data_IF_928840946850
#
_entry.id   IF_928840946850
#
_cell.length_a   1.000
_cell.length_b   1.000
_cell.length_c   1.000
_cell.angle_alpha   90.00
_cell.angle_beta   90.00
_cell.angle_gamma   90.00
#
_symmetry.space_group_name_H-M   'P 1'
#
loop_
_entity.id
_entity.type
_entity.pdbx_description
1 polymer ?
#
# COMPACT_ATOMS: atom_id res chain seq x y z
N UNK A 1 -0.57 2.55 -20.54
CA UNK A 1 0.42 2.95 -20.15
C UNK A 1 1.24 1.78 -18.98
N UNK A 2 2.20 2.07 -19.06
CA UNK A 2 3.35 0.96 -18.26
C UNK A 2 3.20 1.09 -16.59
N UNK A 3 2.90 0.04 -16.00
CA UNK A 3 3.35 0.14 -14.42
C UNK A 3 3.83 -0.33 -13.83
N UNK A 4 4.65 -0.18 -12.80
CA UNK A 4 5.22 -1.09 -11.91
C UNK A 4 4.26 -1.00 -10.58
N UNK A 5 4.28 -2.19 -10.23
CA UNK A 5 3.68 -2.40 -8.90
C UNK A 5 4.72 -2.61 -7.95
N UNK A 6 4.76 -2.13 -6.59
CA UNK A 6 6.15 -2.35 -5.68
C UNK A 6 5.73 -2.57 -4.35
N UNK A 7 6.02 -3.76 -3.78
CA UNK A 7 5.30 -3.77 -2.40
C UNK A 7 6.34 -3.56 -1.92
N UNK A 8 6.58 -2.29 -0.77
CA UNK A 8 7.14 -1.93 0.48
C UNK A 8 7.16 -3.33 1.82
N UNK A 9 8.34 -3.70 2.00
CA UNK A 9 8.09 -4.62 3.92
C UNK A 9 9.46 -4.27 4.09
N UNK A 10 9.24 -3.92 5.51
CA UNK A 10 10.67 -3.70 6.56
C UNK A 10 10.45 -4.90 7.83
N UNK A 11 11.37 -5.44 7.77
CA UNK A 11 11.04 -6.12 9.09
C UNK A 11 10.53 -5.55 10.54
N UNK A 12 11.48 -4.24 10.81
CA UNK A 12 11.43 -3.85 12.20
C UNK A 12 9.87 -3.26 12.05
N UNK A 13 8.59 -4.33 13.05
CA UNK A 13 7.11 -3.81 13.10
C UNK A 13 6.80 -4.28 14.65
N UNK A 14 6.86 -2.81 15.24
CA UNK A 14 6.24 -2.65 16.83
C UNK A 14 5.94 -3.82 17.24
N UNK A 15 4.77 -3.84 17.00
CA UNK A 15 3.30 -4.56 17.19
C UNK A 15 3.46 -5.89 17.14
N UNK A 16 3.93 -6.07 15.58
CA UNK A 16 4.08 -7.67 15.62
C UNK A 16 5.32 -7.62 14.94
N UNK A 17 6.37 -8.63 15.85
CA UNK A 17 8.10 -8.85 15.70
C UNK A 17 7.68 -9.81 13.90
N UNK A 18 8.94 -9.28 13.17
CA UNK A 18 8.90 -9.66 11.78
C UNK A 18 7.58 -10.22 11.50
N UNK A 19 6.76 -9.36 11.10
CA UNK A 19 5.42 -9.14 10.44
C UNK A 19 5.29 -9.87 9.16
N UNK A 20 6.25 -9.53 8.59
CA UNK A 20 6.05 -9.64 6.88
C UNK A 20 6.18 -11.56 6.97
N UNK A 21 7.19 -12.35 7.75
CA UNK A 21 7.53 -13.48 8.17
C UNK A 21 6.96 -14.21 8.44
N UNK A 22 5.76 -13.52 9.41
CA UNK A 22 4.73 -14.45 10.27
C UNK A 22 4.17 -15.25 8.90
N UNK A 23 3.74 -16.74 9.36
CA UNK A 23 3.44 -17.57 8.55
C UNK A 23 2.11 -17.87 8.74
N UNK A 24 1.47 -18.20 8.06
CA UNK A 24 0.11 -18.87 7.61
C UNK A 24 -0.75 -19.79 6.35
N UNK A 25 -1.02 -20.73 6.51
CA UNK A 25 -1.79 -21.23 5.54
C UNK A 25 -0.33 -21.63 4.40
N UNK A 26 1.10 -22.24 5.23
CA UNK A 26 1.79 -22.57 4.65
C UNK A 26 2.75 -21.65 4.05
N UNK A 27 2.36 -20.39 3.92
CA UNK A 27 3.38 -19.09 3.32
C UNK A 27 3.41 -18.09 4.66
N UNK A 28 4.53 -17.07 4.80
CA UNK A 28 5.04 -16.10 4.86
C UNK A 28 3.41 -14.60 4.60
N UNK A 29 3.08 -14.06 5.31
CA UNK A 29 2.57 -12.21 4.78
C UNK A 29 3.24 -12.34 3.64
N UNK A 30 4.37 -12.27 3.37
CA UNK A 30 5.24 -11.39 2.67
C UNK A 30 4.65 -12.01 1.55
N UNK A 31 4.67 -13.48 1.12
CA UNK A 31 4.32 -14.41 0.45
C UNK A 31 2.99 -14.21 0.05
N UNK A 32 2.11 -14.51 0.70
CA UNK A 32 0.32 -14.22 0.08
C UNK A 32 0.05 -12.70 -0.50
N UNK A 33 0.82 -11.81 -0.17
CA UNK A 33 0.78 -10.50 -0.83
C UNK A 33 1.26 -10.51 -2.20
N UNK A 34 2.17 -10.53 -2.07
CA UNK A 34 3.05 -10.80 -3.49
C UNK A 34 2.22 -11.68 -4.57
N UNK A 35 1.98 -12.90 -4.28
CA UNK A 35 1.44 -13.84 -5.16
C UNK A 35 -0.08 -13.25 -5.73
N UNK A 36 -0.37 -12.59 -5.04
CA UNK A 36 -1.95 -12.00 -5.39
C UNK A 36 -1.50 -11.17 -6.13
N UNK A 37 -0.64 -10.47 -5.84
CA UNK A 37 -0.21 -8.88 -7.21
C UNK A 37 0.46 -9.59 -8.23
N UNK A 38 0.87 -11.16 -8.05
CA UNK A 38 1.35 -11.33 -9.10
C UNK A 38 0.29 -12.13 -9.90
N UNK A 39 -0.74 -12.09 -9.49
CA UNK A 39 -1.83 -12.87 -9.92
C UNK A 39 -3.22 -12.26 -10.55
N UNK A 40 -2.90 -10.35 -10.54
CA UNK A 40 -3.39 -9.67 -10.84
C UNK A 40 -2.80 -9.24 -12.41
N UNK A 41 -1.59 -9.80 -12.46
CA UNK A 41 -1.08 -9.56 -14.13
C UNK A 41 -1.17 -8.46 -14.80
N UNK A 42 -0.80 -7.06 -13.40
CA UNK A 42 -0.99 -5.49 -14.12
C UNK A 42 0.18 -4.96 -14.64
N UNK A 43 1.22 -5.77 -14.26
CA UNK A 43 2.82 -5.09 -14.86
C UNK A 43 3.93 -5.86 -14.05
N UNK A 44 5.14 -5.39 -14.34
CA UNK A 44 6.16 -6.16 -13.42
C UNK A 44 5.88 -5.51 -12.20
N UNK A 45 6.23 -6.80 -10.93
CA UNK A 45 6.04 -6.46 -9.53
C UNK A 45 7.48 -6.50 -8.63
N UNK A 46 7.81 -5.51 -8.19
CA UNK A 46 9.18 -5.29 -7.32
C UNK A 46 8.51 -5.30 -5.77
N UNK A 47 9.58 -6.15 -4.90
CA UNK A 47 9.49 -6.36 -3.64
C UNK A 47 10.66 -5.31 -2.97
N UNK A 48 10.23 -4.19 -2.23
CA UNK A 48 11.47 -3.49 -1.27
C UNK A 48 11.66 -3.33 0.17
N UNK A 49 12.53 -4.08 -0.03
CA UNK A 49 12.95 -4.28 1.47
C UNK A 49 14.02 -3.93 1.87
N UNK A 50 14.55 -3.52 3.20
CA UNK A 50 16.04 -3.72 4.18
C UNK A 50 16.42 -5.33 4.94
N UNK A 51 15.67 -5.90 4.64
CA UNK A 51 15.90 -7.37 5.02
C UNK A 51 16.42 -8.48 4.06
N UNK A 52 17.75 -8.79 4.25
CA UNK A 52 18.24 -10.02 3.76
C UNK A 52 17.20 -11.28 3.93
N UNK A 53 16.85 -11.59 5.38
CA UNK A 53 15.91 -12.63 5.67
C UNK A 53 14.40 -12.32 4.29
N UNK A 54 14.04 -11.08 4.58
CA UNK A 54 12.49 -11.02 3.51
C UNK A 54 13.01 -11.41 2.15
N UNK A 55 14.39 -10.72 1.89
CA UNK A 55 15.01 -11.27 0.31
C UNK A 55 15.26 -12.04 0.07
N UNK A 56 15.70 -13.34 1.18
CA UNK A 56 15.69 -15.02 0.82
C UNK A 56 14.29 -15.68 0.89
N UNK A 57 13.41 -15.14 2.02
CA UNK A 57 12.31 -15.92 2.04
C UNK A 57 11.29 -15.56 0.42
N UNK A 58 11.86 -14.33 0.08
CA UNK A 58 11.22 -14.34 -1.89
C UNK A 58 11.78 -14.80 -2.89
N UNK A 59 13.42 -15.16 -2.93
CA UNK A 59 13.99 -15.47 -3.91
C UNK A 59 13.44 -16.16 -4.56
N UNK A 60 13.11 -17.35 -4.32
CA UNK A 60 12.03 -18.59 -5.44
C UNK A 60 11.12 -17.73 -6.27
N UNK A 61 10.06 -16.59 -5.95
CA UNK A 61 9.44 -16.18 -6.24
C UNK A 61 9.46 -15.86 -7.80
N UNK A 62 8.75 -16.53 -8.71
CA UNK A 62 9.27 -15.88 -10.02
C UNK A 62 8.18 -15.16 -10.85
N UNK A 63 9.07 -14.21 -11.46
CA UNK A 63 8.47 -13.02 -11.77
C UNK A 63 8.37 -11.70 -11.14
N UNK A 64 9.15 -11.99 -9.55
CA UNK A 64 9.21 -11.06 -8.89
C UNK A 64 10.53 -9.99 -9.18
N UNK A 65 10.98 -8.94 -8.48
CA UNK A 65 12.33 -8.30 -8.79
C UNK A 65 12.26 -7.77 -7.51
N UNK A 66 13.17 -8.73 -6.82
CA UNK A 66 13.39 -8.23 -5.48
C UNK A 66 14.13 -7.27 -5.09
N UNK A 67 14.37 -6.01 -4.43
CA UNK A 67 15.20 -4.52 -4.32
C UNK A 67 15.47 -4.71 -2.67
N UNK A 68 16.78 -4.95 -2.74
CA UNK A 68 16.95 -4.48 -1.10
C UNK A 68 17.29 -2.69 -1.42
N UNK A 69 16.90 -2.04 0.30
CA UNK A 69 17.01 -0.53 -0.10
C UNK A 69 17.48 -0.32 1.34
N UNK A 70 17.76 1.03 1.52
CA UNK A 70 18.32 1.39 2.59
C UNK A 70 17.46 1.25 3.60
N UNK A 71 17.77 1.18 5.27
CA UNK A 71 17.21 0.77 6.75
C UNK A 71 16.59 2.50 7.02
N UNK A 72 17.39 3.54 6.74
CA UNK A 72 17.50 4.71 7.04
C UNK A 72 15.71 5.15 6.88
N UNK A 73 14.71 4.77 5.38
CA UNK A 73 14.16 5.07 5.62
C UNK A 73 13.40 5.04 6.72
N UNK A 74 12.27 6.15 6.81
CA UNK A 74 11.17 6.18 7.66
C UNK A 74 9.89 5.75 7.77
N UNK A 75 9.64 5.71 6.12
CA UNK A 75 8.27 5.24 5.41
C UNK A 75 8.29 4.22 4.03
N UNK A 76 7.18 3.69 3.92
CA UNK A 76 7.21 2.76 3.03
C UNK A 76 7.09 3.46 1.32
N UNK A 77 6.82 4.95 1.64
CA UNK A 77 6.34 5.13 0.35
C UNK A 77 8.68 5.97 -0.24
N UNK A 78 9.03 5.96 0.92
CA UNK A 78 10.67 6.33 0.47
C UNK A 78 11.19 5.36 0.26
N UNK A 79 11.04 3.93 0.56
CA UNK A 79 11.55 2.46 0.28
C UNK A 79 10.48 2.46 -0.99
N UNK A 80 9.63 2.89 -1.73
CA UNK A 80 9.14 2.88 -2.98
C UNK A 80 10.21 3.29 -3.77
N UNK A 81 10.07 4.63 -3.51
CA UNK A 81 10.84 5.67 -4.55
C UNK A 81 12.46 5.66 -4.27
N UNK A 82 12.89 4.40 -4.00
CA UNK A 82 14.56 3.86 -3.91
C UNK A 82 14.75 2.71 -4.91
N UNK A 83 13.52 1.80 -4.70
CA UNK A 83 13.35 0.96 -5.44
C UNK A 83 13.32 1.42 -7.11
N UNK A 84 12.20 1.88 -6.79
CA UNK A 84 11.88 2.49 -8.69
C UNK A 84 12.86 2.52 -9.18
N UNK A 85 13.75 3.61 -8.29
CA UNK A 85 14.97 4.77 -8.78
C UNK A 85 16.12 3.55 -9.51
N UNK A 86 16.00 2.39 -8.68
CA UNK A 86 16.65 1.32 -8.73
C UNK A 86 16.16 0.60 -10.00
N UNK A 87 15.17 0.81 -10.26
CA UNK A 87 14.85 -0.33 -11.20
C UNK A 87 14.46 0.41 -12.89
N UNK A 88 14.33 1.96 -12.43
CA UNK A 88 13.68 2.56 -13.89
C UNK A 88 14.91 2.46 -14.74
N UNK A 89 16.31 2.32 -14.64
CA UNK A 89 17.14 2.53 -15.92
C UNK A 89 16.82 1.22 -16.59
N UNK A 90 16.21 0.39 -15.85
CA UNK A 90 16.66 -1.33 -16.65
C UNK A 90 14.66 -1.49 -16.74
N UNK A 91 13.76 -1.52 -16.62
CA UNK A 91 12.23 -1.09 -16.99
C UNK A 91 11.93 -0.53 -17.74
N UNK A 92 12.54 1.05 -18.45
CA UNK A 92 12.30 1.98 -18.82
C UNK A 92 10.96 2.93 -18.80
N UNK A 93 10.70 4.00 -19.29
CA UNK A 93 9.43 4.50 -18.96
C UNK A 93 8.55 4.22 -18.00
N UNK A 94 8.21 4.11 -16.96
CA UNK A 94 7.25 4.09 -16.07
C UNK A 94 5.95 5.04 -16.02
N UNK A 95 4.65 4.92 -16.31
CA UNK A 95 3.65 5.37 -16.30
C UNK A 95 3.18 5.84 -14.91
N UNK A 96 3.33 4.78 -14.22
CA UNK A 96 2.25 5.05 -12.52
C UNK A 96 2.99 3.80 -11.67
N UNK A 97 3.74 4.01 -10.73
CA UNK A 97 3.75 3.30 -9.79
C UNK A 97 2.83 3.01 -8.61
N UNK A 98 2.50 1.99 -8.74
CA UNK A 98 1.25 1.16 -7.85
C UNK A 98 2.34 0.88 -6.70
N UNK A 99 1.63 1.44 -5.11
CA UNK A 99 2.24 0.67 -3.98
C UNK A 99 1.55 0.46 -2.83
N UNK A 100 1.70 -0.90 -2.94
CA UNK A 100 0.81 -1.85 -2.14
C UNK A 100 1.35 -2.50 -0.75
N UNK A 101 0.90 -2.08 0.47
CA UNK A 101 1.18 -2.53 1.57
C UNK A 101 1.70 -4.07 1.44
N UNK A 102 2.81 -4.10 2.06
CA UNK A 102 3.22 -5.90 2.13
C UNK A 102 2.68 -6.36 3.56
N UNK A 103 1.81 -5.82 4.30
CA UNK A 103 1.07 -6.34 5.28
C UNK A 103 -0.61 -6.36 4.36
N UNK A 104 -0.65 -6.75 3.41
CA UNK A 104 -2.19 -6.79 2.92
C UNK A 104 -2.42 -7.96 2.28
N UNK A 105 -2.28 -9.21 2.77
CA UNK A 105 -2.18 -10.46 2.72
C UNK A 105 -3.31 -11.31 1.99
N UNK A 106 -4.32 -10.71 2.29
CA UNK A 106 -6.04 -10.31 1.51
C UNK A 106 -6.50 -9.62 0.91
N UNK A 107 -5.72 -8.63 0.38
CA UNK A 107 -5.73 -8.34 -1.33
C UNK A 107 -5.97 -8.90 -2.87
N UNK A 108 -7.20 -8.27 -2.98
CA UNK A 108 -7.83 -8.92 -4.69
C UNK A 108 -6.83 -8.78 -5.37
N UNK A 109 -6.44 -9.59 -5.87
CA UNK A 109 -5.79 -9.49 -7.43
C UNK A 109 -6.61 -9.14 -8.14
N UNK A 110 -8.27 -8.60 -8.34
CA UNK A 110 -9.36 -7.76 -8.91
C UNK A 110 -9.27 -6.41 -8.64
N UNK A 111 -9.19 -6.11 -7.25
CA UNK A 111 -8.71 -4.73 -7.21
C UNK A 111 -7.60 -3.96 -7.60
N UNK A 112 -6.43 -4.54 -7.76
CA UNK A 112 -5.06 -4.41 -8.32
C UNK A 112 -5.26 -4.46 -9.91
N UNK A 113 -6.29 -5.52 -10.68
CA UNK A 113 -6.51 -4.93 -12.17
C UNK A 113 -7.65 -4.29 -12.52
N UNK A 114 -8.21 -3.95 -11.33
CA UNK A 114 -9.31 -2.25 -11.82
C UNK A 114 -8.21 -1.21 -11.81
N UNK A 115 -7.32 -0.85 -11.10
CA UNK A 115 -6.25 0.58 -10.86
C UNK A 115 -6.17 1.30 -12.29
N UNK A 116 -5.39 -0.06 -13.53
CA UNK A 116 -5.29 1.06 -14.52
C UNK A 116 -6.20 1.10 -15.60
N UNK A 117 -7.36 0.29 -15.33
CA UNK A 117 -8.77 0.60 -15.96
C UNK A 117 -9.20 1.94 -15.45
N UNK A 118 -9.49 2.08 -13.81
CA UNK A 118 -9.79 3.42 -13.32
C UNK A 118 -9.00 4.63 -13.79
N UNK A 119 -7.79 4.72 -13.69
CA UNK A 119 -6.46 5.86 -13.69
C UNK A 119 -6.85 6.09 -15.58
N UNK A 120 -7.13 5.13 -16.16
CA UNK A 120 -7.45 5.76 -17.63
C UNK A 120 -8.58 6.83 -17.50
N UNK A 121 -9.67 7.10 -16.96
CA UNK A 121 -10.48 7.66 -16.62
C UNK A 121 -10.00 9.28 -15.90
N UNK A 122 -9.40 9.01 -15.27
CA UNK A 122 -9.26 9.83 -13.85
C UNK A 122 -7.47 10.62 -14.07
N UNK A 123 -6.98 9.44 -14.73
CA UNK A 123 -5.39 10.42 -15.17
C UNK A 123 -5.18 11.85 -15.28
N UNK A 124 -5.96 12.89 -15.79
CA UNK A 124 -6.35 13.66 -16.04
C UNK A 124 -6.56 15.08 -14.43
N UNK A 125 -6.63 14.14 -13.34
CA UNK A 125 -7.69 14.93 -12.24
C UNK A 125 -6.23 14.73 -11.19
N UNK A 126 -5.37 14.21 -11.42
CA UNK A 126 -4.45 14.63 -9.98
C UNK A 126 -3.33 13.53 -10.33
N UNK A 127 -2.47 13.73 -9.66
CA UNK A 127 -0.81 12.98 -9.53
C UNK A 127 -0.59 12.11 -8.81
N UNK A 128 -1.70 12.34 -7.87
CA UNK A 128 -1.52 10.92 -6.47
C UNK A 128 -3.05 11.03 -6.56
N UNK A 129 -3.21 9.17 -6.37
CA UNK A 129 -3.97 8.43 -6.75
C UNK A 129 -4.42 7.48 -5.13
N UNK A 130 -5.42 6.95 -4.56
CA UNK A 130 -5.39 6.09 -3.67
C UNK A 130 -6.74 5.01 -4.21
N UNK A 131 -6.85 3.84 -3.91
CA UNK A 131 -7.91 3.36 -3.68
C UNK A 131 -9.10 3.05 -2.19
N UNK A 132 -10.51 3.56 -2.44
CA UNK A 132 -11.03 3.28 -1.25
C UNK A 132 -12.38 2.20 -1.88
N UNK A 133 -12.99 1.92 -0.76
CA UNK A 133 -13.91 0.77 -0.61
C UNK A 133 -15.38 1.27 0.39
N UNK A 134 -16.35 0.58 0.24
CA UNK A 134 -17.18 1.07 1.29
C UNK A 134 -17.00 1.17 2.44
N UNK A 135 -17.75 1.69 3.22
CA UNK A 135 -17.06 1.34 4.85
C UNK A 135 -18.23 0.82 5.92
N UNK A 136 -17.74 -0.64 5.64
CA UNK A 136 -18.61 -1.49 6.92
C UNK A 136 -19.23 -0.67 8.35
N UNK A 137 -20.46 -0.77 8.44
CA UNK A 137 -21.26 -0.09 9.95
C UNK A 137 -20.10 -0.65 10.94
N UNK A 138 -19.94 -1.82 11.26
CA UNK A 138 -18.85 -2.66 12.09
C UNK A 138 -17.62 -2.25 12.47
N UNK A 139 -17.54 -1.55 11.37
CA UNK A 139 -15.97 -0.95 11.20
C UNK A 139 -15.76 0.69 11.25
N UNK A 140 -17.06 1.14 11.64
CA UNK A 140 -16.85 2.89 11.65
C UNK A 140 -16.10 2.91 12.83
N UNK A 141 -16.35 2.59 14.14
CA UNK A 141 -15.76 2.64 15.17
C UNK A 141 -14.32 2.15 15.32
N UNK A 142 -13.90 1.04 14.47
CA UNK A 142 -12.31 0.60 14.33
C UNK A 142 -11.37 1.48 13.90
N UNK A 143 -10.61 1.77 15.27
CA UNK A 143 -9.40 2.64 14.81
C UNK A 143 -8.18 2.31 13.90
N UNK A 144 -8.27 1.50 13.70
CA UNK A 144 -7.29 0.39 12.98
C UNK A 144 -7.81 0.56 11.52
N UNK A 145 -9.23 1.14 11.04
CA UNK A 145 -9.29 1.41 9.99
C UNK A 145 -9.19 2.46 9.53
N UNK A 146 -8.62 3.26 8.69
CA UNK A 146 -7.84 4.61 7.98
C UNK A 146 -9.70 4.60 7.31
N UNK A 147 -10.36 6.03 7.40
CA UNK A 147 -11.88 6.49 6.73
C UNK A 147 -10.76 7.99 5.46
N UNK A 148 -12.11 8.02 5.11
CA UNK A 148 -11.94 9.10 4.03
C UNK A 148 -12.95 9.74 3.99
N UNK A 149 -13.15 10.86 3.63
CA UNK A 149 -14.49 11.94 3.23
C UNK A 149 -14.12 12.40 1.63
N UNK A 150 -14.98 12.04 0.75
CA UNK A 150 -14.36 12.93 -0.28
C UNK A 150 -15.05 14.09 -0.77
N UNK A 151 -15.07 15.00 -1.57
CA UNK A 151 -15.52 15.74 -2.51
C UNK A 151 -16.59 14.78 -3.91
N UNK A 152 -17.49 15.85 -3.86
CA UNK A 152 -18.02 15.46 -5.78
C UNK A 152 -17.28 15.45 -6.55
N UNK A 153 -16.00 15.31 -6.67
CA UNK A 153 -14.74 14.66 -7.43
C UNK A 153 -14.06 13.39 -7.49
N UNK A 154 -15.15 13.14 -6.12
CA UNK A 154 -13.76 11.96 -5.17
C UNK A 154 -12.44 12.49 -5.09
N UNK A 155 -11.91 13.46 -4.72
CA UNK A 155 -11.05 13.45 -4.24
C UNK A 155 -10.64 13.80 -2.80
N UNK A 156 -10.03 13.47 -2.33
CA UNK A 156 -10.17 13.09 -0.36
C UNK A 156 -9.77 14.50 0.16
N UNK A 157 -10.71 14.72 0.88
CA UNK A 157 -10.71 15.86 1.76
C UNK A 157 -10.26 15.80 3.37
N UNK A 158 -10.36 14.67 4.08
CA UNK A 158 -9.59 14.29 5.36
C UNK A 158 -9.76 13.00 5.43
N UNK A 159 -8.31 12.77 5.72
CA UNK A 159 -8.52 11.19 6.30
C UNK A 159 -8.50 11.31 7.66
N UNK A 160 -9.33 9.78 8.74
CA UNK A 160 -9.19 10.03 10.16
C UNK A 160 -9.73 8.42 10.06
N UNK A 161 -9.03 8.53 11.38
CA UNK A 161 -9.60 6.98 12.29
C UNK A 161 -10.61 7.06 13.56
N UNK A 162 -10.69 8.10 13.19
CA UNK A 162 -12.19 8.25 13.97
C UNK A 162 -13.46 8.49 13.44
N UNK A 163 -14.71 7.79 13.83
CA UNK A 163 -15.60 8.05 13.58
C UNK A 163 -16.29 8.83 12.49
N UNK A 164 -16.14 8.80 11.46
CA UNK A 164 -17.02 10.47 10.42
C UNK A 164 -18.63 9.76 9.43
N UNK A 165 -18.95 9.97 9.28
CA UNK A 165 -20.16 9.76 8.70
C UNK A 165 -19.94 10.21 6.86
N UNK A 166 -20.15 9.40 6.02
CA UNK A 166 -20.55 9.52 4.99
C UNK A 166 -18.79 8.86 4.46
N UNK A 167 -18.20 8.50 5.02
CA UNK A 167 -16.49 8.08 4.77
C UNK A 167 -16.65 7.05 3.98
N UNK A 168 -15.64 6.92 3.31
CA UNK A 168 -15.39 5.12 2.79
C UNK A 168 -14.16 4.91 3.17
N UNK A 169 -13.83 3.49 2.83
CA UNK A 169 -13.00 2.81 3.85
C UNK A 169 -11.64 2.86 3.18
N UNK A 170 -10.54 3.76 3.56
CA UNK A 170 -9.10 3.40 2.52
C UNK A 170 -8.51 2.39 2.59
N UNK A 171 -8.14 1.81 1.47
CA UNK A 171 -7.37 0.54 1.37
C UNK A 171 -6.20 0.85 1.05
N UNK A 172 -5.38 1.65 1.31
CA UNK A 172 -3.67 1.25 1.62
C UNK A 172 -3.06 0.97 0.39
N UNK A 173 -3.63 1.28 -0.42
CA UNK A 173 -2.99 1.05 -2.35
C UNK A 173 -2.95 2.70 -2.85
N UNK A 174 -1.50 3.20 -2.83
CA UNK A 174 -1.34 4.07 -3.77
C UNK A 174 -0.55 4.35 -5.19
N UNK A 175 -1.00 5.00 -5.53
CA UNK A 175 -0.31 5.26 -7.39
C UNK A 175 -0.29 6.79 -7.50
N UNK A 176 1.12 6.93 -7.99
CA UNK A 176 2.10 7.78 -8.23
C UNK A 176 2.54 8.44 -9.36
N UNK A 177 1.83 9.20 -10.27
CA UNK A 177 3.31 9.09 -11.54
C UNK A 177 4.59 9.21 -10.62
N UNK A 178 5.56 8.98 -11.43
CA UNK A 178 7.11 8.71 -10.98
C UNK A 178 7.70 10.43 -10.35
N UNK A 179 7.11 11.54 -10.69
CA UNK A 179 7.82 12.94 -10.34
C UNK A 179 6.59 13.53 -9.08
N UNK A 180 5.57 12.78 -9.31
CA UNK A 180 4.56 13.07 -8.03
C UNK A 180 5.30 12.41 -6.86
N UNK A 181 5.67 10.85 -7.12
CA UNK A 181 6.50 10.38 -6.00
C UNK A 181 7.51 10.92 -5.74
N UNK A 182 8.52 11.46 -6.48
CA UNK A 182 9.85 12.23 -5.86
C UNK A 182 9.60 13.28 -5.09
N UNK A 183 8.39 14.46 -5.40
CA UNK A 183 8.13 15.58 -4.98
C UNK A 183 7.84 15.33 -3.71
N UNK A 184 6.69 14.24 -3.29
CA UNK A 184 6.32 13.29 -2.36
C UNK A 184 7.21 13.36 -1.41
N UNK A 185 8.40 12.69 -1.55
CA UNK A 185 9.25 12.11 -0.80
C UNK A 185 10.40 13.36 -0.19
N UNK A 186 10.22 14.24 -0.86
CA UNK A 186 11.09 15.61 -0.74
C UNK A 186 10.46 16.36 0.18
N UNK A 187 9.57 15.85 0.34
CA UNK A 187 8.71 17.04 1.61
C UNK A 187 8.45 16.76 3.05
N UNK A 188 8.76 17.12 3.61
CA UNK A 188 8.89 17.38 5.54
C UNK A 188 7.43 16.94 5.62
N UNK A 189 7.71 15.93 6.67
CA UNK A 189 6.79 15.22 7.47
C UNK A 189 6.04 16.55 7.74
N UNK A 190 4.21 16.29 7.42
CA UNK A 190 3.64 17.41 7.60
C UNK A 190 2.86 16.89 9.35
N UNK A 191 2.60 18.21 9.93
CA UNK A 191 1.80 18.31 11.30
C UNK A 191 0.62 17.75 11.52
N UNK A 192 -0.65 17.55 10.41
CA UNK A 192 -1.50 16.53 10.21
C UNK A 192 -0.93 14.52 10.04
N UNK A 193 0.34 14.87 9.09
CA UNK A 193 0.43 13.33 9.09
C UNK A 193 1.18 12.77 10.45
N UNK A 194 1.75 13.70 11.06
CA UNK A 194 2.07 13.29 12.69
C UNK A 194 1.39 13.00 13.39
N UNK A 195 0.12 13.61 13.07
CA UNK A 195 -1.38 13.75 14.55
C UNK A 195 -1.81 12.56 14.17
N UNK A 196 -1.74 12.29 13.01
CA UNK A 196 -2.67 11.13 12.21
C UNK A 196 -2.35 10.04 12.12
N UNK A 197 -0.89 9.69 12.21
CA UNK A 197 -0.53 8.66 11.84
C UNK A 197 -0.86 8.14 10.45
N UNK A 198 -0.79 9.17 9.41
CA UNK A 198 -1.58 8.93 8.61
C UNK A 198 -0.66 9.75 6.74
N UNK A 199 0.38 9.25 6.59
CA UNK A 199 1.28 9.70 5.17
C UNK A 199 0.18 10.21 4.37
N UNK A 200 -0.56 9.96 4.20
CA UNK A 200 -1.33 10.39 2.77
C UNK A 200 -1.39 11.96 3.40
N UNK A 201 -1.91 12.31 4.26
CA UNK A 201 -2.22 14.17 4.92
C UNK A 201 -1.17 14.60 4.40
N UNK A 202 0.29 14.34 4.31
CA UNK A 202 1.45 15.08 4.08
C UNK A 202 0.96 16.25 2.87
N UNK A 203 0.52 15.22 1.89
CA UNK A 203 -0.51 15.85 0.28
C UNK A 203 -1.34 16.65 0.59
N UNK A 204 -2.61 16.55 1.66
CA UNK A 204 -3.54 16.99 1.43
C UNK A 204 -3.02 18.68 2.58
N UNK A 205 -2.37 18.43 3.45
CA UNK A 205 -1.73 20.00 3.73
C UNK A 205 -0.86 20.57 4.15
N UNK A 206 -0.04 20.35 2.43
CA UNK A 206 0.45 20.66 1.39
C UNK A 206 -0.62 21.53 0.30
N UNK A 207 -1.54 21.43 0.26
CA UNK A 207 -2.68 21.77 -0.75
C UNK A 207 -2.48 20.65 -2.00
N UNK A 208 -2.03 19.69 -2.02
CA UNK A 208 -2.27 18.54 -3.17
C UNK A 208 -3.34 17.88 -3.13
N UNK A 209 -3.86 17.68 -4.47
CA UNK A 209 -4.73 16.89 -5.10
C UNK A 209 -4.56 15.43 -4.51
N UNK A 210 -5.03 14.31 -3.99
CA UNK A 210 -5.41 13.11 -3.97
C UNK A 210 -7.02 12.92 -4.12
N UNK A 211 -6.93 12.15 -5.86
CA UNK A 211 -8.27 11.58 -6.33
C UNK A 211 -8.45 9.82 -5.60
N UNK A 212 -9.51 10.06 -5.05
CA UNK A 212 -10.12 8.11 -4.55
C UNK A 212 -10.67 8.03 -5.79
N UNK A 213 -10.51 6.24 -5.68
CA UNK A 213 -10.77 5.29 -6.59
C UNK A 213 -11.77 4.53 -6.29
N UNK A 214 -13.25 4.57 -5.91
CA UNK A 214 -13.99 3.89 -5.18
C UNK A 214 -14.15 2.58 -6.00
N UNK A 215 -13.86 1.10 -5.65
CA UNK A 215 -13.63 0.21 -5.76
C UNK A 215 -14.89 -0.92 -5.32
N UNK A 216 -15.29 -1.78 -5.75
CA UNK A 216 -16.35 -2.80 -4.80
C UNK A 216 -14.96 -4.05 -4.31
N UNK A 217 -14.34 -3.52 -4.02
CA UNK A 217 -12.86 -4.68 -2.91
C UNK A 217 -12.76 -4.41 -2.32
N UNK A 218 -12.49 -4.44 -0.88
CA UNK A 218 -12.22 -4.51 0.76
C UNK A 218 -10.69 -5.29 0.10
N UNK A 219 -9.76 -4.43 0.99
CA UNK A 219 -8.50 -4.82 1.57
C UNK A 219 -8.42 -5.22 3.60
N UNK A 220 -8.15 -6.35 3.85
CA UNK A 220 -7.68 -6.44 5.14
C UNK A 220 -6.52 -6.41 5.34
N UNK A 221 -5.70 -5.63 5.87
CA UNK A 221 -4.66 -5.68 6.58
C UNK A 221 -4.38 -5.64 7.42
N UNK A 222 -3.24 -6.48 8.09
CA UNK A 222 -3.15 -7.32 8.58
C UNK A 222 -2.25 -6.15 10.26
N UNK A 223 -2.15 -5.75 10.88
CA UNK A 223 -1.99 -5.47 11.95
C UNK A 223 -1.53 -5.79 13.25
N UNK A 224 -2.57 -6.38 13.40
CA UNK A 224 -2.30 -7.49 15.27
C UNK A 224 -2.52 -8.62 14.82
N UNK A 225 -2.48 -9.37 15.71
CA UNK A 225 -2.72 -10.91 15.83
C UNK A 225 -4.37 -11.01 15.62
N UNK A 226 -5.18 -9.85 16.05
CA UNK A 226 -6.40 -10.17 16.02
C UNK A 226 -6.89 -9.75 14.40
N UNK A 227 -6.27 -8.89 14.26
CA UNK A 227 -6.72 -8.60 12.26
C UNK A 227 -6.59 -10.09 11.81
N UNK A 228 -5.62 -10.97 11.89
CA UNK A 228 -5.65 -12.56 11.60
C UNK A 228 -6.95 -13.12 11.83
N UNK A 229 -7.15 -12.91 13.11
CA UNK A 229 -8.20 -14.00 13.51
C UNK A 229 -9.59 -13.43 13.27
N UNK A 230 -9.97 -12.26 12.78
CA UNK A 230 -10.75 -11.33 11.82
C UNK A 230 -10.98 -12.05 10.81
N UNK A 231 -9.59 -12.02 9.88
CA UNK A 231 -9.70 -12.66 8.62
C UNK A 231 -9.69 -14.27 8.25
N UNK A 232 -10.36 -14.99 9.58
CA UNK A 232 -10.49 -16.60 9.62
C UNK A 232 -8.78 -17.29 9.63
N UNK A 233 -7.97 -16.95 10.22
CA UNK A 233 -6.87 -17.50 10.50
C UNK A 233 -6.94 -17.82 12.12
N UNK A 234 -6.76 -19.31 11.61
CA UNK A 234 -7.09 -19.75 13.73
C UNK A 234 -5.53 -20.47 13.75
N UNK A 235 -4.60 -20.39 13.15
CA UNK A 235 -3.08 -20.81 13.62
C UNK A 235 -2.26 -20.15 12.64
N UNK A 236 -0.99 -19.71 13.18
CA UNK A 236 -0.29 -18.75 12.49
C UNK A 236 1.68 -19.31 13.35
N UNK A 237 2.50 -19.05 12.74
CA UNK A 237 3.78 -19.22 13.16
C UNK A 237 4.57 -17.97 13.10
N UNK A 238 5.07 -17.74 14.26
CA UNK A 238 6.12 -16.44 14.63
C UNK A 238 7.37 -17.07 13.80
N UNK A 239 7.97 -16.15 13.06
CA UNK A 239 9.34 -16.02 12.82
C UNK A 239 10.22 -15.92 14.19
N UNK A 240 11.22 -16.60 14.42
CA UNK A 240 12.26 -16.26 15.74
C UNK A 240 13.57 -15.85 15.12
#
# INVERSE_FOLDING_TARGET
>A
MKQLVIVPARIGSERMPNKPLLRFNGKSMIRHTIDHILDSGVGPVAMATDSSLIMEECADIDGLLPVMTSSDHTCGTERVLEAYEILSNKLGTIDYIINVQGDEPFISPELIRRIPIELEKRKHLAEFWTTVAELPPSEMSDRNVAKVVLDKQENALIFTRDPIQEAKKHTSVYIYTPDFLRRFCSMEPSSLEKAYSLEQMRALDNGLTLNCIPLPFDAISVNTYEDLEKAGIESYEIFQ
#
